data_IF_381017939100
#
_entry.id   IF_381017939100
#
_cell.length_a   1.000
_cell.length_b   1.000
_cell.length_c   1.000
_cell.angle_alpha   90.00
_cell.angle_beta   90.00
_cell.angle_gamma   90.00
#
_symmetry.space_group_name_H-M   'P 1'
#
loop_
_entity.id
_entity.type
_entity.pdbx_description
1 polymer ?
#
# COMPACT_ATOMS: atom_id res chain seq x y z
N UNK A 1 -14.90 -27.71 40.25
CA UNK A 1 -13.77 -26.99 41.04
C UNK A 1 -12.28 -27.17 40.35
N UNK A 2 -12.47 -26.23 39.75
CA UNK A 2 -11.47 -25.27 38.72
C UNK A 2 -11.02 -26.06 38.11
N UNK A 3 -10.93 -25.86 36.68
CA UNK A 3 -10.49 -25.34 35.48
C UNK A 3 -10.99 -24.32 34.56
N UNK A 4 -10.91 -23.15 35.38
CA UNK A 4 -11.48 -21.70 34.86
C UNK A 4 -10.59 -20.73 34.23
N UNK A 5 -10.17 -20.03 33.50
CA UNK A 5 -9.24 -19.15 33.39
C UNK A 5 -7.81 -19.45 32.52
N UNK A 6 -7.72 -19.45 31.06
CA UNK A 6 -6.86 -18.90 30.52
C UNK A 6 -7.35 -18.23 29.18
N UNK A 7 -6.63 -17.13 29.02
CA UNK A 7 -6.36 -16.38 27.80
C UNK A 7 -7.96 -15.83 26.87
N UNK A 8 -8.12 -14.64 27.69
CA UNK A 8 -9.27 -13.36 26.55
C UNK A 8 -8.06 -12.91 25.93
N UNK A 9 -7.85 -13.71 24.97
CA UNK A 9 -7.34 -12.13 23.66
C UNK A 9 -8.66 -12.02 22.67
N UNK A 10 -9.24 -10.80 23.15
CA UNK A 10 -9.77 -9.81 22.69
C UNK A 10 -9.32 -8.87 22.62
N UNK A 11 -8.63 -8.12 21.31
CA UNK A 11 -8.15 -7.07 20.65
C UNK A 11 -6.69 -7.01 19.72
N UNK A 12 -6.74 -8.07 18.47
CA UNK A 12 -6.34 -7.44 17.32
C UNK A 12 -7.16 -8.18 16.08
N UNK A 13 -7.93 -6.78 15.80
CA UNK A 13 -8.85 -7.12 14.73
C UNK A 13 -7.82 -6.33 13.58
N UNK A 14 -7.21 -6.70 12.68
CA UNK A 14 -7.21 -6.35 11.61
C UNK A 14 -8.33 -6.37 10.40
N UNK A 15 -9.32 -6.18 10.79
CA UNK A 15 -10.76 -6.89 9.91
C UNK A 15 -11.04 -6.12 8.88
N UNK A 16 -10.32 -5.30 7.68
CA UNK A 16 -10.97 -5.58 6.38
C UNK A 16 -10.73 -6.74 5.64
N UNK A 17 -9.23 -7.30 5.11
CA UNK A 17 -8.63 -8.17 4.55
C UNK A 17 -8.43 -9.62 5.32
N UNK A 18 -8.13 -9.64 6.73
CA UNK A 18 -8.54 -11.08 7.09
C UNK A 18 -9.62 -11.74 6.86
N UNK A 19 -10.67 -10.73 7.42
CA UNK A 19 -11.95 -11.46 7.53
C UNK A 19 -13.05 -12.17 6.57
N UNK A 20 -12.34 -11.29 5.36
CA UNK A 20 -12.57 -12.07 4.04
C UNK A 20 -11.76 -13.67 3.59
N UNK A 21 -11.03 -13.66 3.98
CA UNK A 21 -10.07 -14.75 3.89
C UNK A 21 -10.44 -16.19 5.01
N UNK A 22 -10.94 -16.07 5.61
CA UNK A 22 -11.96 -16.97 6.72
C UNK A 22 -12.84 -17.67 6.12
N UNK A 23 -13.93 -16.36 5.61
CA UNK A 23 -14.91 -16.88 4.64
C UNK A 23 -15.03 -17.46 3.30
N UNK A 24 -14.18 -17.55 2.84
CA UNK A 24 -14.14 -18.59 1.54
C UNK A 24 -14.26 -20.04 1.58
N UNK A 25 -13.61 -20.13 2.97
CA UNK A 25 -12.73 -21.52 3.31
C UNK A 25 -13.96 -22.58 3.15
N UNK A 26 -15.61 -22.29 3.96
CA UNK A 26 -16.32 -22.77 4.58
C UNK A 26 -17.34 -23.20 2.91
N UNK A 27 -17.01 -22.85 1.60
CA UNK A 27 -18.29 -22.74 1.01
C UNK A 27 -18.37 -23.22 -0.69
N UNK A 28 -16.64 -23.82 -0.93
CA UNK A 28 -16.78 -24.39 -2.25
C UNK A 28 -16.28 -25.96 -2.39
N UNK A 29 -16.72 -27.03 -0.96
CA UNK A 29 -16.83 -28.15 -2.10
C UNK A 29 -17.19 -28.21 -3.08
N UNK A 30 -16.69 -28.84 -4.14
CA UNK A 30 -17.24 -29.54 -5.40
C UNK A 30 -18.24 -28.92 -6.54
N UNK A 31 -17.14 -28.20 -7.77
CA UNK A 31 -17.64 -29.13 -8.60
C UNK A 31 -16.89 -28.30 -10.03
N UNK A 32 -17.09 -29.11 -10.70
CA UNK A 32 -16.10 -28.64 -12.42
C UNK A 32 -14.31 -28.10 -12.59
N UNK A 33 -13.88 -29.43 -11.76
CA UNK A 33 -12.71 -29.51 -12.92
C UNK A 33 -13.06 -30.16 -14.23
N UNK A 34 -11.96 -30.00 -14.89
CA UNK A 34 -12.58 -30.41 -16.85
C UNK A 34 -13.26 -29.96 -17.41
N UNK A 35 -13.04 -28.56 -18.14
CA UNK A 35 -14.03 -28.58 -19.69
C UNK A 35 -12.50 -27.54 -19.88
N UNK A 36 -11.48 -27.89 -21.25
CA UNK A 36 -11.18 -27.20 -22.46
C UNK A 36 -9.84 -26.60 -21.92
N UNK A 37 -8.84 -28.11 -22.29
CA UNK A 37 -7.37 -27.95 -23.18
C UNK A 37 -7.68 -27.77 -24.76
N UNK A 38 -6.55 -27.10 -25.20
CA UNK A 38 -6.38 -26.85 -26.71
C UNK A 38 -7.08 -25.42 -27.48
N UNK A 39 -6.08 -24.73 -27.54
CA UNK A 39 -5.15 -24.92 -28.96
C UNK A 39 -4.09 -23.26 -28.89
N UNK A 40 -3.16 -23.94 -29.71
CA UNK A 40 -2.08 -23.05 -30.05
C UNK A 40 -2.16 -22.09 -31.02
N UNK A 41 -0.92 -20.73 -30.75
CA UNK A 41 -0.29 -20.34 -31.95
C UNK A 41 0.22 -19.07 -31.16
N UNK A 42 1.79 -18.60 -31.23
CA UNK A 42 3.02 -18.53 -32.56
C UNK A 42 3.25 -17.02 -32.46
N UNK A 43 4.43 -17.27 -32.12
CA UNK A 43 5.68 -16.39 -32.55
C UNK A 43 5.48 -14.94 -32.57
N UNK A 44 5.89 -13.75 -31.61
CA UNK A 44 6.57 -13.05 -32.30
C UNK A 44 7.36 -12.15 -31.09
N UNK A 45 8.76 -12.29 -31.33
CA UNK A 45 10.22 -11.63 -30.62
C UNK A 45 10.02 -10.49 -31.30
N UNK A 46 9.62 -9.22 -30.70
CA UNK A 46 10.44 -7.89 -30.87
C UNK A 46 11.16 -6.80 -29.75
N UNK A 47 12.21 -6.86 -29.54
CA UNK A 47 12.90 -6.31 -28.42
C UNK A 47 12.20 -4.69 -28.18
N UNK A 48 12.67 -4.27 -26.96
CA UNK A 48 12.27 -2.81 -26.49
C UNK A 48 13.20 -2.81 -25.55
N UNK A 49 14.62 -1.96 -26.22
CA UNK A 49 15.52 -1.47 -25.40
C UNK A 49 14.65 0.07 -26.14
N UNK A 50 14.22 0.79 -24.64
CA UNK A 50 14.38 2.05 -24.35
C UNK A 50 15.22 2.89 -23.41
N UNK A 51 15.66 3.91 -24.08
CA UNK A 51 16.67 4.61 -22.72
C UNK A 51 15.80 5.99 -22.46
N UNK A 52 14.50 5.64 -21.46
CA UNK A 52 14.48 6.60 -21.04
C UNK A 52 14.65 7.11 -19.71
N UNK A 53 15.87 7.29 -19.66
CA UNK A 53 15.74 8.38 -18.07
C UNK A 53 15.58 9.63 -18.31
N UNK A 54 15.14 10.72 -17.67
CA UNK A 54 14.88 11.96 -17.27
C UNK A 54 16.02 12.44 -17.51
N UNK A 55 16.79 13.85 -17.49
CA UNK A 55 17.92 14.50 -17.17
C UNK A 55 18.83 14.24 -16.22
N UNK A 56 17.76 14.28 -14.85
CA UNK A 56 18.00 13.79 -13.53
C UNK A 56 18.13 13.13 -12.64
N UNK A 57 18.20 11.26 -13.49
CA UNK A 57 18.25 9.95 -13.69
C UNK A 57 16.50 9.52 -13.09
N UNK A 58 15.73 9.98 -12.93
CA UNK A 58 14.42 10.05 -12.52
C UNK A 58 13.51 9.39 -14.16
N UNK A 59 13.11 8.18 -13.19
CA UNK A 59 12.02 7.31 -13.69
C UNK A 59 10.94 7.61 -14.31
N UNK A 60 10.24 8.69 -13.53
CA UNK A 60 9.04 9.34 -13.71
C UNK A 60 9.12 10.49 -14.66
N UNK A 61 8.92 10.36 -15.90
CA UNK A 61 8.32 11.18 -16.74
C UNK A 61 7.01 12.03 -16.92
N UNK A 62 7.16 13.11 -16.41
CA UNK A 62 6.19 13.95 -16.25
C UNK A 62 5.32 14.41 -14.86
N UNK A 63 6.75 13.87 -13.89
CA UNK A 63 5.76 14.34 -12.58
C UNK A 63 7.13 15.43 -12.21
N UNK A 64 6.75 16.33 -11.73
CA UNK A 64 8.03 17.56 -11.90
C UNK A 64 7.96 17.55 -10.02
N UNK A 65 8.58 17.30 -9.49
CA UNK A 65 8.78 17.26 -7.80
C UNK A 65 9.58 18.67 -7.60
N UNK A 66 10.19 19.63 -8.79
CA UNK A 66 9.85 21.18 -8.27
C UNK A 66 9.31 22.10 -9.24
N UNK A 67 8.50 22.75 -8.76
CA UNK A 67 7.63 23.81 -9.89
C UNK A 67 8.77 24.90 -10.18
N UNK A 68 9.88 25.01 -9.89
CA UNK A 68 10.57 26.26 -10.92
C UNK A 68 11.66 25.73 -11.65
N UNK A 69 11.72 24.04 -11.94
CA UNK A 69 12.49 24.54 -13.44
C UNK A 69 11.28 24.29 -14.65
N UNK A 70 11.51 25.75 -15.36
CA UNK A 70 10.95 25.50 -16.83
C UNK A 70 12.07 24.55 -17.78
N UNK A 71 11.90 23.52 -18.14
CA UNK A 71 12.49 23.44 -19.00
C UNK A 71 12.02 23.86 -20.54
N UNK A 72 12.45 24.40 -21.62
CA UNK A 72 11.62 25.26 -22.11
C UNK A 72 11.09 23.82 -23.95
N UNK A 73 11.49 22.50 -23.51
CA UNK A 73 11.30 21.75 -24.65
C UNK A 73 10.06 20.67 -24.50
N UNK A 74 9.13 20.65 -23.35
CA UNK A 74 8.36 19.39 -23.45
C UNK A 74 6.85 20.72 -23.88
N UNK A 75 5.81 19.71 -24.72
CA UNK A 75 4.71 20.09 -24.86
C UNK A 75 3.95 19.89 -23.53
N UNK A 76 3.26 21.24 -23.18
CA UNK A 76 2.67 21.17 -21.43
C UNK A 76 1.88 19.80 -21.24
N UNK A 77 2.22 18.81 -20.76
CA UNK A 77 1.79 17.52 -20.68
C UNK A 77 1.16 17.93 -18.88
N UNK A 78 -0.63 18.12 -19.04
CA UNK A 78 -1.57 18.71 -17.66
C UNK A 78 -0.63 17.35 -17.27
N UNK A 79 -0.41 17.48 -16.03
CA UNK A 79 -0.54 16.48 -14.78
C UNK A 79 -1.47 17.05 -13.94
N UNK A 80 -2.36 16.10 -14.04
CA UNK A 80 -3.34 15.53 -12.83
C UNK A 80 -3.15 14.47 -11.98
N UNK A 81 -3.83 15.45 -10.47
CA UNK A 81 -3.52 15.10 -9.29
C UNK A 81 -4.87 13.97 -9.03
N UNK A 82 -4.77 12.96 -8.68
CA UNK A 82 -5.22 11.70 -8.04
C UNK A 82 -6.65 12.59 -6.98
N UNK A 83 -7.46 13.05 -6.87
CA UNK A 83 -8.68 13.82 -6.35
C UNK A 83 -9.27 12.12 -5.11
N UNK A 84 -9.69 11.39 -5.88
CA UNK A 84 -10.66 10.29 -5.01
C UNK A 84 -10.87 9.05 -6.01
N UNK A 85 -10.69 8.14 -5.08
CA UNK A 85 -10.71 6.84 -5.68
C UNK A 85 -11.98 6.23 -4.72
N UNK A 86 -13.00 5.31 -5.60
CA UNK A 86 -14.18 5.13 -5.00
C UNK A 86 -14.15 3.50 -5.87
N UNK A 87 -14.21 2.19 -4.47
CA UNK A 87 -14.34 0.96 -4.67
C UNK A 87 -15.28 0.34 -4.48
N UNK A 88 -15.77 -0.74 -4.42
CA UNK A 88 -17.28 -1.61 -4.59
C UNK A 88 -16.43 -2.53 -4.90
N UNK A 89 -16.59 -3.97 -4.04
CA UNK A 89 -15.93 -5.20 -4.10
C UNK A 89 -17.29 -5.97 -4.12
N UNK A 90 -16.85 -7.51 -4.30
CA UNK A 90 -17.40 -8.41 -4.48
C UNK A 90 -18.55 -8.45 -4.06
N UNK A 91 -18.67 -7.95 -2.73
CA UNK A 91 -19.74 -8.37 -1.71
C UNK A 91 -20.77 -7.01 -1.63
N UNK A 92 -20.18 -6.11 -2.24
CA UNK A 92 -21.11 -5.03 -2.43
C UNK A 92 -20.42 -4.01 -1.11
N UNK A 93 -19.17 -4.36 -0.70
CA UNK A 93 -18.45 -3.80 0.60
C UNK A 93 -18.26 -1.73 -0.31
N UNK A 94 -18.29 -1.17 0.17
CA UNK A 94 -18.03 0.36 -0.57
C UNK A 94 -16.97 0.96 0.27
N UNK A 95 -15.42 1.09 -0.58
CA UNK A 95 -14.76 2.46 -0.21
C UNK A 95 -14.12 3.17 -0.74
N UNK A 96 -14.00 4.68 0.09
CA UNK A 96 -13.60 5.90 -0.87
C UNK A 96 -12.77 6.30 -0.08
N UNK A 97 -11.43 7.18 -0.83
CA UNK A 97 -10.87 7.43 -0.41
C UNK A 97 -10.09 8.93 -1.33
N UNK A 98 -10.33 9.70 -0.39
CA UNK A 98 -9.90 11.50 -1.20
C UNK A 98 -8.75 11.50 -0.50
N UNK A 99 -8.50 12.16 -1.42
CA UNK A 99 -6.85 13.27 -1.53
C UNK A 99 -6.98 14.61 -1.92
N UNK A 100 -6.78 15.65 -0.65
CA UNK A 100 -6.73 16.64 -0.45
C UNK A 100 -5.60 17.44 -0.80
N UNK A 101 -5.24 18.46 -1.46
CA UNK A 101 -4.26 19.47 -1.85
C UNK A 101 -4.32 20.57 -1.10
N UNK A 102 -3.51 21.36 -1.41
CA UNK A 102 -3.01 22.67 -0.94
C UNK A 102 -1.95 22.68 -1.66
N UNK A 103 -2.19 24.24 -2.57
CA UNK A 103 -0.51 24.36 -3.30
C UNK A 103 0.23 23.41 -4.05
N UNK A 104 -1.00 22.77 -4.90
CA UNK A 104 -0.59 20.66 -5.52
C UNK A 104 0.13 19.83 -4.61
N UNK A 105 0.28 20.29 -2.82
CA UNK A 105 1.39 19.28 -2.45
C UNK A 105 -0.04 18.76 -1.36
N UNK A 106 0.21 17.44 -1.39
CA UNK A 106 -0.87 16.43 -0.88
C UNK A 106 -0.81 16.66 0.89
N UNK A 107 -1.99 17.12 1.37
CA UNK A 107 -2.64 17.60 2.96
C UNK A 107 -3.02 16.59 3.78
N UNK A 108 -4.38 15.90 3.23
CA UNK A 108 -4.64 14.86 3.70
C UNK A 108 -5.24 13.73 3.06
N UNK A 109 -5.52 12.67 3.41
CA UNK A 109 -6.01 11.55 2.71
C UNK A 109 -6.68 10.83 3.80
N UNK A 110 -7.90 10.83 3.01
CA UNK A 110 -9.39 10.40 4.06
C UNK A 110 -9.86 8.87 3.07
N UNK A 111 -9.69 7.64 4.14
CA UNK A 111 -10.47 6.57 3.88
C UNK A 111 -11.66 6.37 4.66
N UNK A 112 -12.94 6.09 4.19
CA UNK A 112 -14.29 5.84 4.33
C UNK A 112 -14.67 4.21 3.88
N UNK A 113 -14.94 3.56 4.77
CA UNK A 113 -15.26 2.52 4.69
C UNK A 113 -16.83 1.89 5.31
N UNK A 114 -17.92 1.69 5.19
CA UNK A 114 -19.18 2.01 5.80
C UNK A 114 -18.92 3.38 6.71
N UNK A 115 -19.13 2.78 8.32
CA UNK A 115 -19.22 3.87 9.17
C UNK A 115 -17.31 4.19 10.14
N UNK A 116 -16.32 3.50 9.19
CA UNK A 116 -15.02 3.71 9.74
C UNK A 116 -14.52 4.27 9.38
N UNK A 117 -13.44 4.82 9.35
CA UNK A 117 -12.92 6.39 8.54
C UNK A 117 -11.06 6.03 9.41
N UNK A 118 -10.66 6.61 8.38
CA UNK A 118 -9.22 6.88 8.30
C UNK A 118 -8.84 8.14 7.57
N UNK A 119 -8.44 9.28 8.85
CA UNK A 119 -7.51 10.31 8.11
C UNK A 119 -5.98 10.36 8.44
N UNK A 120 -5.33 10.53 7.68
CA UNK A 120 -4.25 10.95 7.77
C UNK A 120 -3.57 12.67 7.13
N UNK A 121 -3.33 13.44 8.08
CA UNK A 121 -3.13 14.97 7.96
C UNK A 121 -1.75 15.18 7.53
N UNK A 122 -1.17 15.43 6.80
CA UNK A 122 0.67 15.76 5.87
C UNK A 122 0.80 16.94 6.67
N UNK A 123 2.37 16.78 7.05
CA UNK A 123 2.51 18.21 7.67
C UNK A 123 4.31 18.24 6.11
N UNK A 124 4.53 19.06 5.94
CA UNK A 124 5.47 19.48 4.99
C UNK A 124 6.14 20.72 6.01
N UNK A 125 8.11 20.41 5.34
CA UNK A 125 9.15 21.42 6.01
C UNK A 125 9.69 21.70 4.58
N UNK A 126 9.58 22.64 3.87
CA UNK A 126 9.90 22.74 2.38
C UNK A 126 8.80 22.07 1.50
N UNK A 127 9.56 21.14 0.96
CA UNK A 127 8.76 20.15 -0.14
C UNK A 127 8.65 19.17 0.17
N UNK A 128 9.37 18.57 1.37
CA UNK A 128 9.47 16.98 2.09
C UNK A 128 8.34 16.91 3.00
N UNK A 129 7.49 15.80 3.26
CA UNK A 129 6.60 15.49 4.38
C UNK A 129 7.37 15.18 5.17
N UNK A 130 7.31 16.00 6.51
CA UNK A 130 7.89 15.78 8.07
C UNK A 130 7.29 14.93 9.42
N UNK A 131 5.95 15.07 8.72
CA UNK A 131 5.40 14.53 10.02
C UNK A 131 3.51 14.37 9.47
N UNK A 132 3.23 13.04 9.75
CA UNK A 132 1.69 12.22 9.66
C UNK A 132 0.91 12.23 10.81
N UNK A 133 -0.13 12.73 10.69
CA UNK A 133 -1.25 12.61 12.00
C UNK A 133 -2.08 11.59 11.05
N UNK A 134 -2.53 10.16 11.49
CA UNK A 134 -3.03 8.93 11.04
C UNK A 134 -4.32 9.17 12.23
N UNK A 135 -5.25 9.58 11.79
CA UNK A 135 -6.70 8.84 12.85
C UNK A 135 -7.52 8.16 12.48
N UNK A 136 -7.90 7.06 13.28
CA UNK A 136 -8.49 6.24 12.95
C UNK A 136 -9.58 5.79 13.13
N UNK A 137 -11.01 5.66 13.19
CA UNK A 137 -11.99 5.91 13.76
C UNK A 137 -12.84 4.28 13.40
N UNK A 138 -12.88 3.49 14.49
CA UNK A 138 -13.13 2.13 14.32
C UNK A 138 -14.65 1.82 14.99
N UNK A 139 -15.68 1.61 14.84
CA UNK A 139 -16.34 1.08 15.97
C UNK A 139 -16.58 2.17 16.98
N UNK A 140 -16.45 3.64 16.75
CA UNK A 140 -16.30 4.56 17.91
C UNK A 140 -15.17 4.92 18.58
N UNK A 141 -14.24 4.03 18.29
CA UNK A 141 -12.93 3.80 19.27
C UNK A 141 -11.93 5.18 18.35
N UNK A 142 -11.73 5.96 18.89
CA UNK A 142 -10.51 6.95 18.14
C UNK A 142 -9.06 6.53 18.32
N UNK A 143 -8.22 6.31 17.31
CA UNK A 143 -6.92 6.02 17.62
C UNK A 143 -6.07 7.02 17.11
N UNK A 144 -5.18 7.43 17.37
CA UNK A 144 -4.02 8.62 17.00
C UNK A 144 -2.94 7.78 16.54
N UNK A 145 -2.31 7.86 15.87
CA UNK A 145 -0.91 7.60 15.36
C UNK A 145 -0.14 8.46 14.24
N UNK A 146 0.96 8.97 15.35
CA UNK A 146 1.51 10.16 15.08
C UNK A 146 3.20 10.13 14.51
N UNK A 147 3.47 10.19 13.32
CA UNK A 147 4.60 9.50 12.58
C UNK A 147 5.56 10.58 11.62
N UNK A 148 6.81 10.66 12.54
CA UNK A 148 8.21 11.51 12.40
C UNK A 148 9.14 10.87 11.45
N UNK A 149 8.82 11.68 10.17
CA UNK A 149 9.60 11.34 9.30
C UNK A 149 11.27 11.62 9.06
N UNK A 150 12.13 10.47 9.06
CA UNK A 150 13.23 10.50 8.99
C UNK A 150 14.21 10.68 7.59
N UNK A 151 14.88 11.24 7.58
CA UNK A 151 15.66 12.18 5.78
C UNK A 151 17.26 11.83 5.85
N UNK A 152 17.67 11.18 5.21
CA UNK A 152 19.34 11.45 5.43
C UNK A 152 19.54 11.86 3.56
N UNK A 153 20.50 12.62 3.37
CA UNK A 153 20.53 13.73 2.10
C UNK A 153 19.64 13.41 1.19
N UNK A 154 18.30 14.26 1.55
CA UNK A 154 17.29 14.45 0.81
C UNK A 154 16.51 12.77 0.30
N UNK A 155 16.69 11.86 0.92
CA UNK A 155 16.15 10.71 0.59
C UNK A 155 15.26 9.94 2.38
N UNK A 156 13.85 9.50 1.88
CA UNK A 156 13.08 9.38 2.90
C UNK A 156 14.46 7.58 3.59
N UNK A 157 14.61 7.45 5.01
CA UNK A 157 15.62 6.60 5.94
C UNK A 157 15.01 5.83 6.54
N UNK A 158 13.84 6.51 6.98
CA UNK A 158 12.65 5.97 8.61
C UNK A 158 11.77 6.57 8.82
N UNK A 159 10.92 6.22 9.84
CA UNK A 159 10.55 7.54 10.10
C UNK A 159 10.08 6.42 11.80
N UNK A 160 9.82 7.47 13.09
CA UNK A 160 9.61 7.17 14.40
C UNK A 160 7.98 7.25 14.89
N UNK A 161 7.20 5.98 14.95
CA UNK A 161 5.84 6.80 15.29
C UNK A 161 5.31 6.25 16.63
N UNK A 162 4.25 6.66 17.30
CA UNK A 162 3.61 6.62 18.54
C UNK A 162 2.09 6.44 17.92
N UNK A 163 1.21 5.79 18.54
CA UNK A 163 0.05 5.11 18.45
C UNK A 163 -0.47 5.14 19.95
N UNK A 164 -1.39 6.07 19.84
CA UNK A 164 -2.21 6.41 21.28
C UNK A 164 -3.88 6.33 20.61
N UNK A 165 -4.26 6.08 22.14
CA UNK A 165 -6.08 5.63 22.04
C UNK A 165 -6.34 6.11 23.67
N UNK A 166 -6.87 6.98 23.83
CA UNK A 166 -7.70 7.68 25.16
C UNK A 166 -7.17 7.98 25.97
N UNK A 167 -5.53 8.85 25.51
CA UNK A 167 -4.61 9.17 26.22
C UNK A 167 -3.76 8.41 26.33
N UNK A 168 -3.71 7.19 26.18
CA UNK A 168 -2.82 6.30 26.60
C UNK A 168 -1.74 5.36 25.10
N UNK A 169 -0.87 5.63 25.89
CA UNK A 169 0.18 4.79 24.28
C UNK A 169 -0.14 3.64 24.28
N UNK A 170 -0.36 3.02 23.05
CA UNK A 170 -0.31 1.75 22.40
C UNK A 170 0.92 1.09 22.00
N UNK A 171 1.53 1.41 21.34
CA UNK A 171 2.65 1.10 20.56
C UNK A 171 3.39 2.66 20.16
N UNK A 172 4.68 2.02 20.09
CA UNK A 172 6.03 2.89 19.75
C UNK A 172 6.31 2.66 18.78
N UNK A 173 6.92 2.88 17.44
CA UNK A 173 6.95 2.42 16.23
C UNK A 173 8.27 2.74 15.55
N UNK A 174 9.09 2.12 14.27
CA UNK A 174 10.44 2.63 14.23
C UNK A 174 10.34 1.78 12.81
N UNK A 175 10.62 2.61 11.60
CA UNK A 175 10.32 2.21 10.89
C UNK A 175 11.68 2.53 9.78
N UNK A 176 12.02 1.55 9.09
CA UNK A 176 13.44 1.85 8.34
C UNK A 176 13.14 1.66 6.67
N UNK A 177 13.58 2.42 6.13
CA UNK A 177 13.41 1.75 4.43
C UNK A 177 14.99 1.76 3.70
N UNK A 178 15.45 1.15 2.78
CA UNK A 178 16.25 0.42 1.87
C UNK A 178 15.95 0.57 0.72
N UNK A 179 17.39 0.60 -0.18
CA UNK A 179 16.69 1.21 -1.30
C UNK A 179 18.05 -0.14 -2.17
N UNK A 180 17.96 -0.14 -3.20
CA UNK A 180 18.68 -0.46 -4.37
C UNK A 180 19.13 0.31 -5.81
N UNK A 181 20.07 0.92 -5.48
CA UNK A 181 19.84 2.48 -6.45
C UNK A 181 18.94 3.24 -5.88
N UNK A 182 18.29 4.14 -6.47
CA UNK A 182 16.96 5.19 -6.35
C UNK A 182 15.59 4.00 -6.24
N UNK A 183 15.88 2.81 -6.05
CA UNK A 183 14.01 2.32 -6.12
C UNK A 183 14.47 1.55 -4.46
N UNK A 184 13.18 1.46 -3.47
CA UNK A 184 12.74 1.45 -2.34
C UNK A 184 12.89 -0.68 -2.68
N UNK A 185 14.16 -1.04 -2.12
CA UNK A 185 13.84 -2.49 -1.70
C UNK A 185 13.40 -3.41 -0.77
N UNK A 186 13.17 -2.67 0.13
CA UNK A 186 12.69 -3.68 1.52
C UNK A 186 12.19 -2.05 2.71
N UNK A 187 11.45 -2.21 3.15
CA UNK A 187 10.31 -1.42 4.59
C UNK A 187 10.50 -2.32 5.27
N UNK A 188 10.72 -1.76 6.34
CA UNK A 188 9.94 -2.86 8.10
C UNK A 188 9.95 -1.74 8.97
N UNK A 189 8.54 -1.88 9.48
CA UNK A 189 7.98 -0.99 10.68
C UNK A 189 8.29 -2.38 11.84
N UNK A 190 8.84 -1.89 12.86
CA UNK A 190 8.68 -2.57 14.01
C UNK A 190 8.03 -2.02 14.63
N UNK A 191 6.87 -2.70 15.46
CA UNK A 191 5.79 -2.02 16.67
C UNK A 191 5.75 -2.56 17.75
N UNK A 192 6.10 -1.89 19.15
CA UNK A 192 6.59 -2.20 20.54
C UNK A 192 5.47 -1.86 21.47
N UNK A 193 5.17 -2.19 22.14
CA UNK A 193 4.45 -2.36 23.51
C UNK A 193 5.42 -1.94 24.40
N UNK A 194 4.35 -1.60 25.20
CA UNK A 194 5.02 -1.16 26.82
C UNK A 194 5.20 -2.73 27.84
N UNK A 195 6.40 -2.95 28.08
CA UNK A 195 6.75 -4.36 28.95
C UNK A 195 5.88 -4.41 30.14
N UNK A 196 5.23 -4.62 30.35
CA UNK A 196 4.27 -5.09 31.74
C UNK A 196 4.97 -5.63 32.63
N UNK A 197 6.12 -5.96 32.94
CA UNK A 197 6.92 -6.33 33.57
C UNK A 197 7.87 -5.00 34.09
N UNK A 198 8.09 -4.59 33.15
CA UNK A 198 9.22 -3.27 33.29
C UNK A 198 8.56 -2.16 32.61
N UNK A 199 7.77 -1.30 33.45
CA UNK A 199 6.94 -0.05 33.13
C UNK A 199 8.04 0.95 32.24
N UNK A 200 7.79 1.87 31.65
CA UNK A 200 8.54 1.88 30.80
C UNK A 200 9.56 1.94 29.75
N UNK A 201 9.27 0.45 29.42
CA UNK A 201 10.37 0.29 28.49
C UNK A 201 9.44 -0.77 27.59
N UNK A 202 10.07 -0.20 26.13
CA UNK A 202 9.58 -0.96 25.13
C UNK A 202 9.88 -2.32 24.37
N UNK A 203 8.87 -2.99 24.61
CA UNK A 203 9.78 -4.52 23.43
C UNK A 203 9.17 -4.71 22.33
N UNK A 204 9.40 -6.07 21.63
CA UNK A 204 8.86 -5.48 20.33
C UNK A 204 7.61 -6.50 20.53
N UNK A 205 6.28 -6.32 19.65
CA UNK A 205 5.30 -6.58 19.83
C UNK A 205 4.91 -7.55 18.31
N UNK A 206 4.97 -6.76 17.78
CA UNK A 206 5.07 -7.20 15.66
C UNK A 206 5.73 -6.42 14.53
N UNK A 207 6.51 -6.92 13.70
CA UNK A 207 7.06 -6.52 12.60
C UNK A 207 6.45 -6.77 11.56
N UNK A 208 6.39 -5.56 10.77
CA UNK A 208 5.78 -5.81 9.56
C UNK A 208 6.72 -5.38 8.60
N UNK A 209 7.11 -6.20 7.42
CA UNK A 209 7.94 -6.02 6.17
C UNK A 209 7.44 -6.21 4.96
N UNK A 210 7.83 -4.62 3.70
CA UNK A 210 7.98 -5.17 2.87
C UNK A 210 9.18 -5.13 2.17
N UNK A 211 8.78 -6.26 0.90
CA UNK A 211 10.01 -6.87 0.49
C UNK A 211 9.94 -6.28 -0.80
N UNK A 212 10.22 -5.78 -1.90
CA UNK A 212 10.26 -5.38 -2.82
C UNK A 212 11.36 -5.75 -4.05
N UNK A 213 10.57 -6.48 -5.44
CA UNK A 213 11.55 -6.43 -6.59
C UNK A 213 10.96 -5.88 -7.73
N UNK A 214 11.78 -5.55 -9.00
CA UNK A 214 11.47 -4.59 -9.77
C UNK A 214 11.64 -5.47 -11.25
N UNK A 215 10.96 -4.94 -12.74
CA UNK A 215 11.03 -5.10 -13.50
C UNK A 215 10.36 -4.05 -14.18
N UNK A 216 12.02 -3.38 -14.93
CA UNK A 216 12.46 -2.32 -15.05
C UNK A 216 11.90 -1.34 -13.80
N UNK A 217 10.96 -0.30 -14.33
CA UNK A 217 10.21 0.61 -13.51
C UNK A 217 9.48 -0.09 -12.78
N UNK A 218 8.57 -1.13 -12.94
CA UNK A 218 7.46 -1.50 -12.01
C UNK A 218 7.77 -2.19 -11.19
N UNK A 219 7.30 -2.73 -10.31
CA UNK A 219 6.88 -3.53 -9.34
C UNK A 219 7.05 -4.86 -9.48
N UNK A 220 7.94 -5.57 -9.96
CA UNK A 220 7.59 -7.25 -10.49
C UNK A 220 7.11 -7.75 -8.99
N UNK A 221 7.41 -8.17 -7.43
CA UNK A 221 6.91 -9.20 -6.71
C UNK A 221 6.58 -7.81 -5.65
N UNK A 222 5.76 -8.04 -4.63
CA UNK A 222 5.51 -7.40 -3.28
C UNK A 222 5.02 -8.41 -2.46
N UNK A 223 6.16 -8.63 -1.30
CA UNK A 223 6.18 -9.58 -0.28
C UNK A 223 5.99 -8.71 1.01
N UNK A 224 4.36 -9.09 1.20
CA UNK A 224 4.33 -8.16 3.00
C UNK A 224 4.23 -9.85 3.99
N UNK A 225 5.01 -9.32 4.99
CA UNK A 225 5.23 -10.27 6.12
C UNK A 225 4.99 -9.48 7.65
N UNK A 226 4.44 -10.25 7.98
CA UNK A 226 4.02 -9.55 9.37
C UNK A 226 4.55 -11.02 10.56
N UNK A 227 5.86 -10.49 11.09
CA UNK A 227 6.16 -11.35 12.36
C UNK A 227 5.70 -11.34 13.57
N UNK A 228 5.33 -11.99 14.38
CA UNK A 228 4.65 -11.92 15.85
C UNK A 228 6.05 -12.16 16.93
N UNK A 229 6.18 -11.37 17.80
CA UNK A 229 7.24 -11.21 18.68
C UNK A 229 6.54 -13.25 19.95
N UNK A 230 7.19 -13.68 19.94
CA UNK A 230 7.43 -14.90 20.37
C UNK A 230 8.31 -15.63 21.47
N UNK A 231 7.76 -15.69 23.11
CA UNK A 231 8.57 -16.46 24.13
C UNK A 231 9.10 -17.54 23.85
N UNK A 232 10.81 -18.32 24.00
CA UNK A 232 10.57 -19.90 23.72
C UNK A 232 10.03 -20.36 25.09
N UNK A 233 8.94 -21.59 24.64
CA UNK A 233 9.16 -22.31 23.35
C UNK A 233 7.86 -21.86 22.84
N UNK A 234 7.27 -21.26 22.55
CA UNK A 234 6.19 -21.03 21.66
C UNK A 234 6.93 -20.14 20.38
N UNK A 235 6.71 -20.53 19.15
CA UNK A 235 7.08 -20.33 17.80
C UNK A 235 5.44 -19.42 17.35
N UNK A 236 5.61 -18.56 16.44
CA UNK A 236 4.47 -18.06 15.88
C UNK A 236 5.10 -18.12 14.32
N UNK A 237 4.31 -18.70 13.61
CA UNK A 237 4.66 -18.69 12.51
C UNK A 237 4.38 -17.16 11.69
N UNK A 238 5.38 -17.02 10.50
CA UNK A 238 5.23 -15.47 10.09
C UNK A 238 3.60 -15.33 9.31
N UNK A 239 3.08 -14.03 9.26
CA UNK A 239 1.84 -14.33 8.05
C UNK A 239 2.51 -13.68 6.67
N UNK A 240 2.44 -14.26 5.36
CA UNK A 240 2.92 -13.83 4.49
C UNK A 240 1.83 -13.64 3.41
N UNK A 241 1.63 -12.01 2.83
CA UNK A 241 1.01 -12.46 1.92
C UNK A 241 2.33 -11.68 0.06
N UNK A 242 1.93 -12.54 -0.53
CA UNK A 242 3.12 -12.70 -1.98
C UNK A 242 2.15 -11.87 -3.43
N UNK A 243 2.55 -10.91 -3.65
CA UNK A 243 1.41 -10.29 -5.01
C UNK A 243 2.92 -10.32 -6.12
N UNK A 244 2.59 -10.92 -7.02
CA UNK A 244 3.49 -10.99 -8.26
C UNK A 244 2.55 -10.54 -9.45
N UNK A 245 3.43 -9.08 -9.64
CA UNK A 245 2.57 -8.54 -10.61
C UNK A 245 3.37 -8.37 -11.66
N UNK A 246 2.25 -8.33 -13.08
CA UNK A 246 2.70 -8.29 -14.48
C UNK A 246 2.03 -8.27 -15.72
N UNK A 247 2.67 -7.75 -16.56
CA UNK A 247 1.62 -7.38 -17.90
C UNK A 247 1.13 -6.08 -18.12
N UNK A 248 2.22 -5.22 -17.08
CA UNK A 248 2.05 -3.82 -16.70
C UNK A 248 1.66 -2.88 -18.57
N UNK A 249 0.75 -2.02 -18.65
CA UNK A 249 0.47 -1.11 -19.75
C UNK A 249 1.63 0.10 -20.15
N UNK A 250 1.19 1.05 -20.91
CA UNK A 250 2.05 2.10 -21.32
C UNK A 250 1.64 3.44 -20.28
N UNK A 251 0.44 3.10 -19.36
CA UNK A 251 -0.11 4.50 -19.41
C UNK A 251 -0.28 4.43 -17.49
N UNK A 252 -0.29 5.98 -17.09
CA UNK A 252 -0.07 6.03 -16.05
C UNK A 252 -0.78 5.48 -14.45
N UNK A 253 0.54 4.92 -14.03
CA UNK A 253 -0.30 5.16 -12.55
C UNK A 253 -0.83 5.91 -11.57
N UNK A 254 -2.14 5.75 -11.23
CA UNK A 254 -2.53 6.66 -10.56
C UNK A 254 -2.29 6.99 -9.17
N UNK A 255 -1.77 6.04 -8.45
CA UNK A 255 -0.88 6.41 -7.17
C UNK A 255 0.21 6.94 -7.24
N UNK A 256 0.73 6.89 -8.59
CA UNK A 256 2.40 7.29 -9.44
C UNK A 256 2.89 9.01 -8.78
N UNK A 257 1.15 9.69 -8.85
CA UNK A 257 1.43 10.86 -8.37
C UNK A 257 1.12 11.17 -6.83
N UNK A 258 1.09 10.34 -5.89
CA UNK A 258 1.10 10.69 -4.67
C UNK A 258 2.41 10.87 -4.14
N UNK A 259 3.10 11.64 -3.24
CA UNK A 259 4.63 11.60 -2.67
C UNK A 259 4.79 9.89 -2.25
N UNK A 260 5.87 9.83 -2.50
CA UNK A 260 6.90 9.21 -2.15
C UNK A 260 6.63 8.35 -1.26
N UNK A 261 7.43 8.97 -0.12
CA UNK A 261 6.82 9.17 1.67
C UNK A 261 5.13 8.27 2.03
N UNK A 262 4.40 9.13 1.61
CA UNK A 262 2.78 8.36 2.06
C UNK A 262 2.86 7.58 1.20
N UNK A 263 3.02 6.87 -0.17
CA UNK A 263 3.17 5.48 -0.46
C UNK A 263 3.73 4.69 0.39
N UNK A 264 5.21 4.83 1.02
CA UNK A 264 5.18 3.61 1.64
C UNK A 264 5.02 3.54 2.99
N UNK A 265 4.66 4.86 3.50
CA UNK A 265 4.48 4.77 5.16
C UNK A 265 2.71 4.09 5.25
N UNK A 266 1.89 5.03 4.08
CA UNK A 266 0.87 4.14 4.22
C UNK A 266 0.20 2.63 4.09
N UNK A 267 1.15 2.10 3.55
CA UNK A 267 1.00 0.33 3.45
C UNK A 267 1.05 0.30 5.22
N UNK A 268 2.10 0.56 5.73
CA UNK A 268 3.19 0.19 7.02
C UNK A 268 1.94 0.90 8.31
N UNK A 269 1.30 2.07 8.11
CA UNK A 269 0.40 2.43 9.09
C UNK A 269 -1.10 2.37 8.81
N UNK A 270 -1.35 1.70 7.77
CA UNK A 270 -2.98 1.12 7.22
C UNK A 270 -4.00 2.53 6.59
N UNK A 271 -3.25 3.30 6.65
CA UNK A 271 -3.44 3.99 5.48
C UNK A 271 -4.58 3.98 4.54
N UNK A 272 -4.18 3.13 3.79
CA UNK A 272 -4.29 2.74 2.33
C UNK A 272 -3.53 1.20 1.48
N UNK A 273 -3.78 0.34 1.77
CA UNK A 273 -3.23 -0.63 1.40
C UNK A 273 -2.74 -1.02 -0.05
N UNK A 274 -3.13 0.32 -0.72
CA UNK A 274 -2.75 0.85 -2.42
C UNK A 274 -1.18 1.24 -2.52
N UNK A 275 -1.15 1.81 -1.56
CA UNK A 275 0.09 2.70 -1.24
C UNK A 275 1.45 2.68 -2.28
N UNK A 276 2.12 1.14 -1.59
CA UNK A 276 2.86 0.48 -2.14
C UNK A 276 2.96 0.61 -3.66
N UNK A 277 1.66 0.41 -3.93
CA UNK A 277 1.50 0.29 -5.82
C UNK A 277 2.14 1.51 -6.88
N UNK A 278 2.03 2.90 -5.71
CA UNK A 278 2.34 3.83 -5.95
C UNK A 278 3.78 3.91 -6.87
N UNK A 279 4.71 2.83 -6.25
CA UNK A 279 5.81 3.01 -6.43
C UNK A 279 5.81 2.57 -8.00
N UNK A 280 5.55 1.69 -8.83
CA UNK A 280 5.22 1.42 -10.04
C UNK A 280 5.25 2.50 -11.13
N UNK A 281 5.67 2.64 -11.84
CA UNK A 281 5.69 3.43 -13.49
C UNK A 281 4.11 3.71 -14.14
N UNK A 282 3.73 2.07 -14.26
CA UNK A 282 2.27 2.02 -14.73
C UNK A 282 1.82 0.88 -14.08
N UNK A 283 0.48 0.62 -14.57
CA UNK A 283 -0.86 -0.18 -14.62
C UNK A 283 -0.16 -1.07 -14.46
N UNK A 284 0.02 -2.48 -13.52
CA UNK A 284 -0.58 -3.90 -13.99
C UNK A 284 -1.86 -4.43 -14.23
N UNK A 285 -1.59 -5.48 -15.10
CA UNK A 285 -2.92 -6.14 -15.80
C UNK A 285 -3.48 -7.04 -14.75
N UNK A 286 -2.10 -7.89 -14.91
CA UNK A 286 -2.26 -9.15 -14.22
C UNK A 286 -1.09 -9.18 -12.42
N UNK A 287 -2.33 -9.83 -11.74
CA UNK A 287 -1.77 -10.02 -10.27
C UNK A 287 -1.77 -11.76 -9.86
N UNK A 288 -0.79 -12.47 -9.44
CA UNK A 288 -1.10 -13.48 -8.27
C UNK A 288 -0.99 -13.36 -7.50
N UNK A 289 -1.60 -13.46 -6.73
CA UNK A 289 -1.77 -13.27 -4.76
C UNK A 289 -1.42 -14.41 -4.29
N UNK A 290 -0.44 -14.64 -3.14
CA UNK A 290 -0.27 -15.83 -2.98
C UNK A 290 -0.43 -15.68 -0.97
N UNK A 291 -1.03 -15.97 -0.77
CA UNK A 291 -1.92 -16.05 1.22
C UNK A 291 -1.51 -17.25 2.08
N UNK A 292 -0.40 -18.08 2.57
CA UNK A 292 -0.65 -18.75 3.48
C UNK A 292 -0.59 -20.19 2.51
N UNK A 293 0.13 -20.36 1.17
CA UNK A 293 0.49 -21.33 0.27
C UNK A 293 -0.70 -21.13 -0.81
N UNK A 294 -1.92 -20.74 -0.78
CA UNK A 294 -3.12 -20.91 -1.49
C UNK A 294 -2.93 -19.51 -2.61
N UNK A 295 -2.66 -19.65 -3.75
CA UNK A 295 -2.80 -18.48 -5.46
C UNK A 295 -3.66 -18.24 -5.84
N UNK A 296 -4.25 -17.13 -5.94
CA UNK A 296 -5.31 -16.82 -6.77
C UNK A 296 -4.99 -15.46 -7.82
N UNK A 297 -4.87 -15.99 -9.12
CA UNK A 297 -4.47 -15.08 -10.42
C UNK A 297 -5.92 -14.23 -10.62
N UNK A 298 -5.64 -13.16 -10.72
CA UNK A 298 -6.58 -11.73 -11.03
C UNK A 298 -6.19 -11.20 -12.26
N UNK A 299 -7.18 -11.06 -13.28
CA UNK A 299 -6.65 -9.80 -14.51
C UNK A 299 -7.13 -8.69 -14.45
N UNK A 300 -7.01 -7.45 -14.50
CA UNK A 300 -7.61 -6.23 -14.41
C UNK A 300 -7.51 -5.46 -15.63
N UNK A 301 -8.57 -4.98 -16.00
CA UNK A 301 -8.87 -4.33 -17.20
C UNK A 301 -9.58 -3.09 -16.73
N UNK A 302 -8.32 -1.54 -17.91
CA UNK A 302 -8.73 -0.40 -17.16
C UNK A 302 -8.74 -0.05 -18.38
N UNK A 303 -9.81 1.30 -17.98
CA UNK A 303 -9.96 2.63 -18.98
C UNK A 303 -9.33 3.99 -18.92
N UNK A 304 -9.05 4.96 -19.68
CA UNK A 304 -8.50 6.17 -19.20
C UNK A 304 -8.90 7.03 -20.40
N UNK A 305 -8.40 7.93 -19.59
CA UNK A 305 -8.81 9.23 -20.36
C UNK A 305 -7.57 9.63 -21.27
N UNK A 306 -7.97 11.09 -22.02
CA UNK A 306 -7.42 10.94 -23.53
C UNK A 306 -5.90 11.38 -23.43
N UNK A 307 -5.52 11.38 -21.86
CA UNK A 307 -3.93 12.06 -21.51
C UNK A 307 -3.36 10.64 -20.44
N UNK A 308 -3.92 9.51 -20.38
CA UNK A 308 -3.31 8.25 -20.41
C UNK A 308 -3.50 8.04 -18.42
N UNK A 309 -4.36 8.98 -17.92
CA UNK A 309 -4.80 8.67 -16.78
C UNK A 309 -5.90 7.72 -16.71
N UNK A 310 -5.92 6.52 -16.21
CA UNK A 310 -7.08 5.35 -15.36
C UNK A 310 -8.37 6.25 -15.20
N UNK A 311 -9.71 5.84 -15.28
CA UNK A 311 -10.99 6.21 -15.00
C UNK A 311 -11.45 4.86 -14.00
N UNK A 312 -11.16 4.01 -14.58
CA UNK A 312 -11.74 2.55 -13.97
C UNK A 312 -10.84 1.77 -13.97
N UNK A 313 -11.03 0.73 -13.56
CA UNK A 313 -10.43 -0.45 -13.15
C UNK A 313 -11.58 -1.79 -12.64
N UNK A 314 -11.19 -2.85 -13.54
CA UNK A 314 -12.32 -3.87 -13.25
C UNK A 314 -11.71 -5.21 -13.58
N UNK A 315 -11.46 -6.14 -11.96
CA UNK A 315 -11.19 -7.27 -11.66
C UNK A 315 -12.12 -8.15 -12.35
N UNK A 316 -10.86 -9.36 -13.05
CA UNK A 316 -11.76 -10.54 -13.19
C UNK A 316 -12.33 -11.22 -11.93
N UNK A 317 -11.96 -11.22 -10.65
CA UNK A 317 -12.90 -10.89 -9.39
C UNK A 317 -13.73 -10.37 -9.30
N UNK A 318 -14.35 -9.12 -10.11
CA UNK A 318 -15.77 -8.75 -10.04
C UNK A 318 -15.14 -7.27 -9.24
N UNK A 319 -14.54 -7.07 -8.74
CA UNK A 319 -14.27 -5.53 -7.97
C UNK A 319 -13.83 -4.60 -8.76
N UNK A 320 -14.37 -3.52 -8.67
CA UNK A 320 -14.19 -1.99 -9.93
C UNK A 320 -13.48 -0.81 -8.87
N UNK A 321 -12.59 -0.15 -8.98
CA UNK A 321 -12.43 0.77 -8.59
C UNK A 321 -12.52 2.36 -9.90
N UNK A 322 -12.82 2.92 -9.30
CA UNK A 322 -13.02 4.55 -10.28
C UNK A 322 -12.29 5.57 -9.53
N UNK A 323 -11.53 5.83 -10.49
CA UNK A 323 -10.59 6.96 -10.02
C UNK A 323 -10.88 8.79 -10.52
N UNK A 324 -10.97 9.41 -10.01
CA UNK A 324 -10.92 10.86 -10.50
C UNK A 324 -10.17 11.53 -9.79
N UNK A 325 -9.94 12.96 -10.75
CA UNK A 325 -8.76 13.66 -10.54
C UNK A 325 -8.80 14.65 -10.44
N UNK A 326 -8.20 16.03 -9.93
CA UNK A 326 -8.26 17.24 -10.02
C UNK A 326 -8.56 18.27 -11.58
N UNK A 327 -9.50 18.59 -11.79
CA UNK A 327 -9.28 19.85 -13.02
C UNK A 327 -8.65 20.67 -13.19
#
# INVERSE_FOLDING_TARGET
MIINELFSIKNLNSKIYFKKLTLQIENNTMKSIFYYLTIIFGIFALASCSPNQDDNGDFLYGIDYDPTTTDPGSGSETTKLLEKVSGVDSDGESTTVTYTYTDKKLTSVKTEVGTDTETALLTYSNDVITHMDITNVESGDTKLTKVDLLYNSGKLVGANGTTESGGAVLYKSTTNVTYVGDKVSKVVTSMNTEDPDNPGQYILSFEVTSDLTYTGNNISVWKLTTTTASTPPIVIPPIVIESELSNYDSNKNPFGTLPLAYNILSTHYNTSNQGMLGLSTNNYRSVKVTTMGFSQPLNMTYTYDADGYPITMLSSGGDKLNFQYTK
#
